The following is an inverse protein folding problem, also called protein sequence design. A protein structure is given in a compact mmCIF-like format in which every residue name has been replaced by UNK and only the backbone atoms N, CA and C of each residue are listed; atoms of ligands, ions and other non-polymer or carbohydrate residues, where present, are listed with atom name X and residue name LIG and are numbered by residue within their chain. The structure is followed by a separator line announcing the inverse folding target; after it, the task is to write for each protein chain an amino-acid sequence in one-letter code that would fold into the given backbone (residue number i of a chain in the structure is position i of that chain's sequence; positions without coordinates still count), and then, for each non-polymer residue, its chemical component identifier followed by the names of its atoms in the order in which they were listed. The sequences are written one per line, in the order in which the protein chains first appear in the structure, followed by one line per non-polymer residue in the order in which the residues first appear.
data_IF_916174860814
#
_entry.id   IF_916174860814
#
_cell.length_a   1.000
_cell.length_b   1.000
_cell.length_c   1.000
_cell.angle_alpha   90.00
_cell.angle_beta   90.00
_cell.angle_gamma   90.00
#
_symmetry.space_group_name_H-M   'P 1'
#
loop_
_entity.id
_entity.type
_entity.pdbx_description
1 polymer ?
#
# COMPACT_ATOMS: atom_id res chain seq x y z
N UNK A 1 -5.66 27.61 -5.07
CA UNK A 1 -4.83 27.26 -4.00
C UNK A 1 -5.36 26.25 -3.07
N UNK A 2 -6.46 26.33 -2.27
CA UNK A 2 -6.82 25.18 -1.35
C UNK A 2 -6.73 23.82 -2.22
N UNK A 3 -7.81 23.67 -3.61
CA UNK A 3 -8.47 23.01 -4.36
C UNK A 3 -7.22 21.93 -4.98
N UNK A 4 -5.89 22.87 -5.19
CA UNK A 4 -4.87 22.30 -5.67
C UNK A 4 -4.55 21.00 -4.77
N UNK A 5 -4.24 21.55 -3.35
CA UNK A 5 -3.47 20.89 -2.27
C UNK A 5 -4.39 19.67 -1.68
N UNK A 6 -5.90 20.13 -1.50
CA UNK A 6 -6.82 18.72 -1.47
C UNK A 6 -6.66 17.36 -2.65
N UNK A 7 -6.69 17.93 -4.00
CA UNK A 7 -5.99 17.03 -5.14
C UNK A 7 -4.81 16.03 -4.58
N UNK A 8 -4.23 16.97 -4.53
CA UNK A 8 -2.73 16.24 -4.06
C UNK A 8 -2.81 15.60 -2.89
N UNK A 9 -3.04 15.56 -1.41
CA UNK A 9 -3.16 15.15 -0.31
C UNK A 9 -4.68 13.40 -0.67
N UNK A 10 -5.22 13.74 -1.85
CA UNK A 10 -6.02 12.90 -1.56
C UNK A 10 -5.12 11.81 -2.91
N UNK A 11 -4.38 11.94 -4.20
CA UNK A 11 -3.60 11.25 -5.05
C UNK A 11 -2.85 10.28 -3.91
N UNK A 12 -1.91 10.97 -3.25
CA UNK A 12 -1.04 10.66 -1.81
C UNK A 12 -1.42 9.26 -1.36
N UNK A 13 -3.06 9.21 -0.97
CA UNK A 13 -3.41 7.83 -0.34
C UNK A 13 -3.69 6.91 -1.83
N UNK A 14 -3.43 6.72 -2.77
CA UNK A 14 -3.14 5.85 -3.64
C UNK A 14 -2.14 5.77 -4.34
N UNK A 15 -0.75 6.41 -4.26
CA UNK A 15 0.31 6.65 -4.71
C UNK A 15 0.89 7.68 -3.69
N UNK A 16 2.20 6.74 -2.77
CA UNK A 16 2.63 7.10 -1.49
C UNK A 16 3.89 7.82 -2.02
N UNK A 17 4.34 8.74 -1.49
CA UNK A 17 5.71 9.84 -1.69
C UNK A 17 6.73 8.85 -2.14
N UNK A 18 6.49 7.72 -1.02
CA UNK A 18 7.64 6.65 -1.23
C UNK A 18 8.13 6.37 -2.55
N UNK A 19 7.14 6.12 -3.78
CA UNK A 19 7.43 5.66 -4.82
C UNK A 19 8.67 7.01 -5.83
N UNK A 20 7.73 7.97 -5.63
CA UNK A 20 8.81 8.98 -6.17
C UNK A 20 10.35 8.79 -5.69
N UNK A 21 10.71 8.34 -4.15
CA UNK A 21 12.01 8.34 -3.97
C UNK A 21 12.36 7.09 -4.50
N UNK A 22 11.64 5.77 -4.72
CA UNK A 22 12.13 5.00 -5.47
C UNK A 22 12.37 4.98 -7.21
N UNK A 23 11.43 5.92 -7.69
CA UNK A 23 11.95 6.28 -8.92
C UNK A 23 12.95 7.61 -9.09
N UNK A 24 13.42 7.70 -8.04
CA UNK A 24 14.13 9.23 -8.23
C UNK A 24 13.73 10.79 -8.77
N UNK A 25 12.14 10.68 -8.20
CA UNK A 25 11.08 11.48 -8.66
C UNK A 25 11.38 12.84 -7.84
N UNK A 26 11.03 14.32 -7.84
CA UNK A 26 10.89 15.39 -6.61
C UNK A 26 9.11 15.41 -6.33
N UNK A 27 8.33 15.15 -7.65
CA UNK A 27 7.06 15.70 -8.17
C UNK A 27 6.73 14.22 -8.81
N UNK A 28 5.42 14.21 -8.26
CA UNK A 28 4.34 13.09 -9.36
C UNK A 28 4.00 13.72 -10.74
N UNK A 29 4.11 15.00 -10.76
CA UNK A 29 4.11 15.64 -12.21
C UNK A 29 5.36 15.43 -13.11
N UNK A 30 6.40 15.10 -12.61
CA UNK A 30 7.67 14.90 -13.10
C UNK A 30 7.85 13.14 -13.62
N UNK A 31 6.59 12.30 -13.30
CA UNK A 31 6.61 10.88 -13.89
C UNK A 31 5.86 10.93 -15.18
N UNK A 32 6.65 10.43 -15.69
CA UNK A 32 6.43 9.86 -17.22
C UNK A 32 5.78 8.54 -17.84
N UNK A 33 5.36 8.40 -18.82
CA UNK A 33 5.33 6.85 -19.19
C UNK A 33 6.23 6.03 -19.65
N UNK A 34 6.88 4.90 -18.95
CA UNK A 34 8.54 4.29 -18.71
C UNK A 34 9.19 4.93 -18.11
N UNK A 35 8.63 5.43 -17.47
CA UNK A 35 9.30 5.66 -16.16
C UNK A 35 9.95 4.54 -15.23
N UNK A 36 10.58 4.04 -15.07
CA UNK A 36 11.32 3.07 -14.25
C UNK A 36 12.37 2.99 -13.32
N UNK A 37 13.00 2.05 -12.42
CA UNK A 37 14.26 1.79 -11.96
C UNK A 37 13.93 0.37 -11.42
N UNK A 38 15.66 -0.26 -11.64
CA UNK A 38 16.18 -1.52 -11.24
C UNK A 38 16.43 -1.53 -9.70
N UNK A 39 15.75 -2.25 -8.74
CA UNK A 39 16.52 -2.42 -7.62
C UNK A 39 16.74 -4.01 -6.97
N UNK A 40 17.25 -4.35 -5.95
CA UNK A 40 17.19 -5.55 -5.62
C UNK A 40 16.30 -5.29 -3.82
N UNK A 41 15.26 -5.91 -4.11
CA UNK A 41 14.41 -5.95 -3.17
C UNK A 41 13.87 -7.44 -2.49
N UNK A 42 13.37 -7.35 -0.91
CA UNK A 42 12.49 -8.40 -0.76
C UNK A 42 11.57 -8.09 -1.12
N UNK A 43 10.53 -9.42 -1.04
CA UNK A 43 8.78 -9.32 -1.37
C UNK A 43 8.06 -9.95 -0.11
N UNK A 44 7.43 -9.56 0.26
CA UNK A 44 6.58 -9.48 1.68
C UNK A 44 5.26 -10.00 0.75
N UNK A 45 5.04 -11.49 1.39
CA UNK A 45 3.03 -11.62 0.60
C UNK A 45 2.83 -12.14 2.42
N UNK A 46 1.58 -11.72 2.69
CA UNK A 46 1.20 -11.98 3.84
C UNK A 46 -0.39 -12.43 3.77
N UNK A 47 -1.51 -12.93 3.99
CA UNK A 47 -2.65 -13.70 3.81
C UNK A 47 -3.22 -13.94 5.30
N UNK A 48 -4.59 -13.32 5.37
CA UNK A 48 -5.14 -14.34 6.77
C UNK A 48 -5.70 -15.62 6.59
N UNK A 49 -5.52 -16.24 7.61
CA UNK A 49 -5.72 -18.07 7.60
C UNK A 49 -7.58 -17.77 7.49
N UNK A 50 -7.70 -18.58 7.20
CA UNK A 50 -9.77 -18.86 6.88
C UNK A 50 -10.55 -17.68 6.84
N UNK A 51 -9.71 -16.36 6.55
CA UNK A 51 -10.49 -15.44 5.83
C UNK A 51 -11.99 -15.86 5.12
N UNK A 52 -11.81 -16.53 4.50
CA UNK A 52 -13.21 -16.73 3.32
C UNK A 52 -14.23 -17.34 3.97
N UNK A 53 -13.95 -18.26 5.48
CA UNK A 53 -15.02 -18.62 6.10
C UNK A 53 -15.32 -17.36 7.36
N UNK A 54 -14.40 -16.85 7.80
CA UNK A 54 -14.50 -15.55 8.62
C UNK A 54 -15.87 -14.50 7.87
N UNK A 55 -15.42 -14.49 6.64
CA UNK A 55 -16.46 -13.44 5.49
C UNK A 55 -17.99 -13.83 5.33
N UNK A 56 -17.91 -15.22 5.07
CA UNK A 56 -19.00 -16.17 4.85
C UNK A 56 -20.57 -16.15 5.81
N UNK A 57 -20.41 -15.70 7.24
CA UNK A 57 -21.28 -14.82 7.91
C UNK A 57 -21.84 -13.85 8.11
N UNK A 58 -21.01 -13.45 7.12
CA UNK A 58 -20.83 -11.60 7.86
C UNK A 58 -21.90 -10.78 6.54
N UNK A 59 -22.30 -9.89 6.70
CA UNK A 59 -23.04 -8.64 5.68
C UNK A 59 -21.93 -8.07 5.49
N UNK A 60 -22.14 -7.41 4.23
CA UNK A 60 -20.55 -7.10 3.56
C UNK A 60 -20.02 -5.51 4.42
N UNK A 61 -21.12 -4.82 5.00
CA UNK A 61 -20.81 -3.60 5.81
C UNK A 61 -19.33 -4.01 7.10
N UNK A 62 -19.91 -5.16 7.50
CA UNK A 62 -19.14 -6.19 8.65
C UNK A 62 -18.16 -6.92 7.66
N UNK A 63 -18.03 -6.98 6.45
CA UNK A 63 -16.50 -7.29 5.96
C UNK A 63 -15.52 -6.63 6.10
N UNK A 64 -16.47 -5.42 5.23
CA UNK A 64 -15.46 -3.87 5.15
C UNK A 64 -14.83 -3.64 6.40
N UNK A 65 -15.81 -3.30 7.57
CA UNK A 65 -15.37 -2.96 8.82
C UNK A 65 -14.25 -3.65 9.52
N UNK A 66 -14.22 -5.29 9.10
CA UNK A 66 -13.14 -6.21 9.69
C UNK A 66 -11.63 -5.96 8.81
N UNK A 67 -11.85 -6.27 7.40
CA UNK A 67 -10.48 -5.83 6.71
C UNK A 67 -10.23 -4.76 7.12
N UNK A 68 -10.57 -3.70 7.12
CA UNK A 68 -10.10 -1.86 7.33
C UNK A 68 -9.56 -2.28 8.67
N UNK A 69 -10.56 -2.80 9.45
CA UNK A 69 -9.68 -2.88 11.04
C UNK A 69 -8.27 -3.81 10.79
N UNK A 70 -8.04 -4.96 10.05
CA UNK A 70 -6.85 -5.66 10.37
C UNK A 70 -6.11 -5.00 9.64
N UNK A 71 -6.05 -4.02 8.25
CA UNK A 71 -5.42 -3.73 7.55
C UNK A 71 -4.93 -2.58 8.18
N UNK A 72 -5.92 -1.40 9.04
CA UNK A 72 -5.33 -0.55 9.72
C UNK A 72 -3.87 -1.01 10.95
N UNK A 73 -4.14 -2.16 11.51
CA UNK A 73 -3.25 -2.48 12.49
C UNK A 73 -1.80 -3.12 11.71
N UNK A 74 -2.16 -3.94 10.39
CA UNK A 74 -0.60 -4.20 9.93
C UNK A 74 0.32 -3.40 8.93
N UNK A 75 -0.68 -2.11 8.34
CA UNK A 75 -0.14 -1.02 7.16
C UNK A 75 0.91 -0.36 8.28
N UNK A 76 0.20 -0.03 9.46
CA UNK A 76 2.02 0.98 9.98
C UNK A 76 3.03 0.08 10.30
N UNK A 77 2.59 -0.93 10.90
CA UNK A 77 4.00 -2.24 10.94
C UNK A 77 4.66 -2.70 10.10
N UNK A 78 3.93 -2.64 9.07
CA UNK A 78 5.03 -2.52 7.69
C UNK A 78 5.96 -1.07 7.30
N UNK A 79 5.28 -0.23 7.38
CA UNK A 79 5.56 1.38 7.24
C UNK A 79 6.71 1.20 8.26
N UNK A 80 6.94 1.21 9.32
CA UNK A 80 7.89 1.29 10.76
C UNK A 80 8.72 0.59 10.21
N UNK A 81 9.10 -0.66 10.00
CA UNK A 81 9.91 -1.52 9.96
C UNK A 81 10.28 -0.77 7.83
N UNK A 82 10.41 0.21 7.75
CA UNK A 82 10.49 0.61 5.94
C UNK A 82 10.05 0.20 4.77
N UNK A 83 9.09 -1.38 5.00
CA UNK A 83 8.34 -1.71 4.12
C UNK A 83 7.47 -0.76 3.08
N UNK A 84 7.71 -0.59 1.94
CA UNK A 84 6.32 -0.02 1.19
C UNK A 84 5.49 -0.91 0.66
N UNK A 85 3.89 -0.53 1.13
CA UNK A 85 3.03 -1.98 0.72
C UNK A 85 2.78 -1.13 -0.59
N UNK A 86 2.72 -1.62 -1.74
CA UNK A 86 2.98 -2.02 -2.69
C UNK A 86 1.02 -1.92 -3.82
N UNK A 87 0.39 -3.33 -2.79
CA UNK A 87 -1.25 -3.13 -3.01
C UNK A 87 -1.62 -4.12 -2.06
N UNK A 88 -3.18 -4.29 -1.84
CA UNK A 88 -3.51 -5.01 -0.88
C UNK A 88 -4.44 -5.58 -2.11
N UNK A 89 -4.70 -7.12 -1.69
CA UNK A 89 -5.50 -7.66 -2.36
C UNK A 89 -6.40 -8.75 -1.74
N UNK A 90 -7.80 -8.41 -1.90
CA UNK A 90 -8.57 -8.68 -0.35
C UNK A 90 -7.93 -8.83 0.72
N UNK A 91 -7.72 -9.68 1.41
CA UNK A 91 -6.93 -10.02 2.33
C UNK A 91 -5.61 -9.98 2.60
N UNK A 92 -4.79 -10.43 1.40
CA UNK A 92 -3.45 -10.42 1.13
C UNK A 92 -3.26 -9.07 1.21
N UNK A 93 -1.41 -8.61 1.94
CA UNK A 93 -0.80 -7.66 1.55
C UNK A 93 0.79 -7.86 0.97
N UNK A 94 0.91 -6.92 -0.29
CA UNK A 94 2.40 -6.96 -0.89
C UNK A 94 2.93 -6.13 -0.41
N UNK A 95 4.01 -6.47 0.22
CA UNK A 95 5.07 -5.69 0.75
C UNK A 95 6.06 -5.43 0.21
N UNK A 96 7.02 -4.35 0.05
CA UNK A 96 8.23 -4.45 -0.87
C UNK A 96 9.48 -3.73 0.05
N UNK A 97 10.75 -4.46 0.20
CA UNK A 97 11.53 -4.06 1.72
C UNK A 97 12.83 -4.11 0.42
N UNK A 98 13.72 -2.56 0.65
CA UNK A 98 14.77 -2.40 0.43
C UNK A 98 15.81 -3.22 1.09
N UNK A 99 17.13 -3.91 0.56
CA UNK A 99 18.00 -4.53 0.74
C UNK A 99 17.61 -5.46 0.76
N UNK A 100 18.83 -6.31 0.87
CA UNK A 100 18.82 -8.14 0.91
C UNK A 100 18.48 -8.61 2.60
N UNK A 101 18.09 -9.52 2.94
CA UNK A 101 16.98 -10.20 3.81
C UNK A 101 18.82 -10.93 3.90
#
# INVERSE_FOLDING_TARGET
MRDKQRLVKAYARFFPRRFLELLRKKSILDIHLGDQTEKNMTVLFADLRNFTTLLEKKSPSESFAFINGYLNQIAPIVRQHDGLIDKYIGDAILALYEGSA
#
